data_IF_717915716827
#
_entry.id   IF_717915716827
#
_cell.length_a   1.000
_cell.length_b   1.000
_cell.length_c   1.000
_cell.angle_alpha   90.00
_cell.angle_beta   90.00
_cell.angle_gamma   90.00
#
_symmetry.space_group_name_H-M   'P 1'
#
loop_
_entity.id
_entity.type
_entity.pdbx_description
1 polymer ?
#
# COMPACT_ATOMS: atom_id res chain seq x y z
N UNK A 1 17.04 -5.37 -6.27
CA UNK A 1 15.86 -4.56 -6.07
C UNK A 1 16.53 -3.34 -7.09
N UNK A 2 17.46 -3.09 -6.84
CA UNK A 2 17.71 -1.40 -7.39
C UNK A 2 17.86 -1.46 -8.82
N UNK A 3 18.63 -2.24 -9.18
CA UNK A 3 19.41 -2.55 -10.51
C UNK A 3 17.95 -2.88 -11.48
N UNK A 4 16.82 -3.94 -10.87
CA UNK A 4 15.64 -4.52 -11.51
C UNK A 4 14.86 -2.83 -11.35
N UNK A 5 14.90 -2.36 -10.75
CA UNK A 5 14.19 -1.28 -10.70
C UNK A 5 14.22 -0.38 -12.12
N UNK A 6 15.62 0.21 -12.06
CA UNK A 6 15.58 1.32 -13.06
C UNK A 6 15.86 0.83 -14.54
N UNK A 7 15.39 -0.72 -14.53
CA UNK A 7 14.90 -1.23 -16.03
C UNK A 7 13.26 -1.64 -16.25
N UNK A 8 12.62 -0.55 -15.35
CA UNK A 8 11.34 -0.20 -15.12
C UNK A 8 10.99 0.45 -14.91
N UNK A 9 12.14 1.72 -15.32
CA UNK A 9 11.59 3.10 -14.84
C UNK A 9 10.86 3.46 -13.82
N UNK A 10 10.96 2.76 -12.47
CA UNK A 10 10.57 3.33 -11.45
C UNK A 10 11.26 4.49 -11.23
N UNK A 11 10.23 5.28 -11.06
CA UNK A 11 11.20 7.15 -10.51
C UNK A 11 11.54 6.81 -9.47
N UNK A 12 12.74 7.50 -8.86
CA UNK A 12 13.29 7.51 -7.67
C UNK A 12 12.39 8.62 -6.52
N UNK A 13 11.83 8.40 -5.48
CA UNK A 13 11.16 9.41 -4.43
C UNK A 13 12.52 9.93 -3.85
N UNK A 14 12.85 11.18 -3.78
CA UNK A 14 13.98 11.93 -3.36
C UNK A 14 15.31 11.25 -3.55
N UNK A 15 15.29 10.67 -4.75
CA UNK A 15 16.49 9.55 -5.22
C UNK A 15 16.38 8.37 -4.57
N UNK A 16 15.55 7.91 -3.92
CA UNK A 16 15.91 7.04 -2.75
C UNK A 16 14.81 5.94 -3.97
N UNK A 17 15.31 4.28 -4.19
CA UNK A 17 14.30 3.51 -4.90
C UNK A 17 13.36 2.90 -3.73
N UNK A 18 12.50 2.95 -4.18
CA UNK A 18 11.13 2.56 -3.16
C UNK A 18 10.57 1.20 -3.84
N UNK A 19 11.79 0.17 -3.56
CA UNK A 19 11.62 -1.35 -3.53
C UNK A 19 12.78 -1.52 -2.86
N UNK A 20 11.86 -2.66 -1.70
CA UNK A 20 13.08 -3.69 -0.85
C UNK A 20 12.59 -4.88 -0.88
N UNK A 21 13.47 -6.02 -0.78
CA UNK A 21 13.53 -7.51 -0.62
C UNK A 21 13.79 -7.81 0.69
N UNK A 22 12.99 -8.61 1.46
CA UNK A 22 13.46 -8.77 2.53
C UNK A 22 14.86 -9.70 3.00
N UNK A 23 15.48 -9.43 3.85
CA UNK A 23 16.51 -9.88 3.84
C UNK A 23 17.01 -11.71 4.12
N UNK A 24 17.97 -11.86 3.12
CA UNK A 24 18.36 -13.28 3.29
C UNK A 24 17.55 -13.87 1.90
N UNK A 25 16.47 -13.15 1.44
CA UNK A 25 15.58 -13.88 -0.01
C UNK A 25 15.88 -13.29 -1.27
N UNK A 26 16.52 -14.45 -1.95
CA UNK A 26 16.53 -14.90 -3.41
C UNK A 26 15.29 -14.13 -4.40
N UNK A 27 14.25 -15.25 -3.94
CA UNK A 27 13.12 -14.50 -4.83
C UNK A 27 12.37 -14.44 -3.95
N UNK A 28 11.31 -13.65 -4.20
CA UNK A 28 10.10 -12.93 -3.51
C UNK A 28 9.01 -13.88 -3.88
N UNK A 29 8.29 -14.35 -2.92
CA UNK A 29 6.87 -15.08 -3.02
C UNK A 29 6.00 -13.93 -3.10
N UNK A 30 5.50 -13.19 -2.45
CA UNK A 30 5.14 -12.00 -1.40
C UNK A 30 5.74 -10.78 -2.22
N UNK A 31 4.74 -10.03 -2.76
CA UNK A 31 5.00 -8.78 -3.01
C UNK A 31 3.66 -7.77 -1.88
N UNK A 32 4.24 -6.60 -1.46
CA UNK A 32 3.52 -5.47 -0.78
C UNK A 32 3.90 -4.30 -1.84
N UNK A 33 2.18 -4.31 -2.58
CA UNK A 33 2.23 -3.18 -3.35
C UNK A 33 0.94 -1.81 -2.85
N UNK A 34 1.37 -0.22 -3.33
CA UNK A 34 0.71 0.27 -2.97
C UNK A 34 1.61 1.73 -3.21
N UNK A 35 1.49 2.46 -1.23
CA UNK A 35 2.36 3.91 -1.43
C UNK A 35 2.30 3.44 -0.22
N UNK A 36 2.92 4.31 1.04
CA UNK A 36 3.63 4.37 2.46
C UNK A 36 3.15 3.61 3.47
N UNK A 37 1.56 3.12 2.69
CA UNK A 37 1.16 2.14 3.71
C UNK A 37 1.20 0.75 3.89
N UNK A 38 1.85 0.68 2.43
CA UNK A 38 2.15 -0.87 2.32
C UNK A 38 3.73 -1.00 2.27
N UNK A 39 4.37 0.03 2.40
CA UNK A 39 5.77 -0.06 2.92
C UNK A 39 6.09 -0.21 4.48
N UNK A 40 4.94 0.98 5.47
CA UNK A 40 4.79 0.14 6.81
C UNK A 40 4.67 -0.75 6.73
N UNK A 41 3.24 -1.93 6.35
CA UNK A 41 3.21 -3.20 6.62
C UNK A 41 4.28 -3.70 6.14
N UNK A 42 5.28 -3.75 5.47
CA UNK A 42 6.37 -5.01 4.83
C UNK A 42 7.45 -4.74 6.12
N UNK A 43 7.40 -3.38 6.54
CA UNK A 43 8.79 -3.39 7.62
C UNK A 43 8.22 -4.11 9.05
N UNK A 44 6.96 -4.01 9.16
CA UNK A 44 6.44 -4.77 10.21
C UNK A 44 6.09 -6.14 9.89
N UNK A 45 5.83 -6.95 8.51
CA UNK A 45 6.18 -7.83 8.23
C UNK A 45 7.40 -9.01 8.13
N UNK A 46 8.33 -8.04 7.50
CA UNK A 46 9.52 -8.43 6.95
C UNK A 46 10.36 -9.32 8.01
N UNK A 47 9.93 -9.25 9.67
CA UNK A 47 10.40 -9.71 10.76
C UNK A 47 9.86 -10.71 11.45
N UNK A 48 8.55 -11.14 11.12
CA UNK A 48 7.27 -12.29 11.40
C UNK A 48 7.17 -12.87 10.37
N UNK A 49 7.43 -12.99 9.02
CA UNK A 49 7.08 -13.74 7.58
C UNK A 49 8.65 -14.34 7.72
N UNK A 50 8.44 -15.89 7.48
CA UNK A 50 9.02 -16.98 7.14
C UNK A 50 9.25 -16.58 5.31
N UNK A 51 8.87 -15.97 5.13
CA UNK A 51 8.60 -15.77 2.87
C UNK A 51 9.69 -14.84 2.71
N UNK A 52 10.35 -15.46 1.13
CA UNK A 52 10.43 -13.91 0.93
C UNK A 52 9.98 -12.62 0.54
N UNK A 53 9.89 -11.97 0.70
CA UNK A 53 9.12 -10.63 0.56
C UNK A 53 9.75 -9.44 -0.25
N UNK A 54 9.08 -8.74 -1.11
CA UNK A 54 9.57 -7.28 -1.66
C UNK A 54 8.10 -6.28 -1.44
N UNK A 55 8.63 -5.31 -1.10
CA UNK A 55 7.62 -3.87 -1.85
C UNK A 55 7.96 -3.49 -2.93
N UNK A 56 6.60 -2.78 -3.25
CA UNK A 56 6.90 -1.65 -4.59
C UNK A 56 5.80 -0.68 -4.25
N UNK A 57 6.56 0.17 -3.95
CA UNK A 57 5.63 1.00 -3.49
C UNK A 57 6.29 2.67 -4.57
N UNK A 58 5.04 3.71 -4.66
CA UNK A 58 4.89 4.92 -5.12
C UNK A 58 3.82 5.78 -4.30
N UNK A 59 4.56 7.32 -4.51
CA UNK A 59 2.97 8.04 -4.07
C UNK A 59 2.33 8.41 -5.34
N UNK A 60 1.30 8.65 -4.81
CA UNK A 60 0.25 8.53 -5.83
C UNK A 60 -1.18 7.57 -6.34
N UNK A 61 -1.80 7.46 -7.11
CA UNK A 61 -2.94 6.31 -7.39
C UNK A 61 -2.36 5.22 -7.67
N UNK A 62 -2.53 3.54 -6.73
CA UNK A 62 -2.36 2.81 -7.06
C UNK A 62 -2.87 1.73 -7.74
N UNK A 63 -3.56 2.49 -8.64
CA UNK A 63 -4.43 1.39 -10.17
C UNK A 63 -4.02 1.51 -11.12
N UNK A 64 -4.47 0.66 -11.95
CA UNK A 64 -4.58 0.68 -13.36
C UNK A 64 -4.61 1.84 -14.30
N UNK A 65 -3.65 2.21 -15.11
CA UNK A 65 -4.40 3.08 -16.11
C UNK A 65 -3.14 4.47 -14.93
N UNK A 66 -2.92 4.51 -13.58
CA UNK A 66 -1.71 6.05 -13.38
C UNK A 66 -0.27 5.21 -14.31
N UNK A 67 0.04 6.00 -14.77
CA UNK A 67 1.72 5.67 -15.68
C UNK A 67 2.93 5.39 -14.69
N UNK A 68 2.42 6.59 -13.67
CA UNK A 68 3.50 6.08 -12.21
C UNK A 68 3.71 4.52 -11.58
N UNK A 69 2.69 4.14 -11.70
CA UNK A 69 2.25 2.56 -11.61
C UNK A 69 2.48 1.35 -12.46
N UNK A 70 2.73 1.32 -14.03
CA UNK A 70 2.96 1.18 -15.15
C UNK A 70 4.24 -0.14 -14.84
N UNK A 71 5.52 0.50 -14.17
CA UNK A 71 6.50 -0.13 -13.91
C UNK A 71 6.17 -0.93 -12.98
N UNK A 72 5.74 -0.77 -11.00
CA UNK A 72 5.50 -2.06 -10.25
C UNK A 72 4.55 -2.75 -11.08
N UNK A 73 3.48 -2.58 -11.61
CA UNK A 73 2.84 -3.33 -11.86
C UNK A 73 3.04 -4.40 -13.19
N UNK A 74 3.97 -3.74 -14.33
CA UNK A 74 5.05 -4.83 -15.50
C UNK A 74 5.83 -5.48 -14.46
N UNK A 75 6.42 -5.37 -13.24
CA UNK A 75 7.34 -5.69 -12.41
C UNK A 75 6.84 -7.19 -12.11
N UNK A 76 5.44 -6.80 -11.08
CA UNK A 76 4.26 -8.01 -11.13
C UNK A 76 4.33 -9.03 -12.00
N UNK A 77 3.75 -8.58 -13.12
CA UNK A 77 3.23 -9.61 -14.04
C UNK A 77 4.33 -10.43 -14.47
N UNK A 78 5.84 -9.84 -14.71
CA UNK A 78 6.95 -10.34 -14.97
C UNK A 78 8.03 -11.43 -13.75
N UNK A 79 7.48 -11.43 -12.44
CA UNK A 79 7.47 -12.08 -11.90
C UNK A 79 7.02 -13.38 -11.29
N UNK A 80 7.10 -14.67 -11.97
CA UNK A 80 6.37 -15.84 -11.52
C UNK A 80 6.08 -16.24 -10.20
N UNK A 81 7.13 -16.09 -9.40
CA UNK A 81 7.28 -16.53 -7.77
C UNK A 81 6.50 -16.15 -7.17
N UNK A 82 6.16 -14.29 -7.52
CA UNK A 82 4.95 -13.86 -6.45
C UNK A 82 3.87 -14.47 -6.70
N UNK A 83 3.10 -15.17 -5.88
CA UNK A 83 1.62 -15.45 -5.65
C UNK A 83 0.54 -14.93 -4.84
N UNK A 84 1.55 -14.05 -4.00
CA UNK A 84 0.46 -13.09 -3.37
C UNK A 84 0.72 -11.69 -3.71
N UNK A 85 -0.12 -11.05 -3.75
CA UNK A 85 -0.48 -9.63 -3.18
C UNK A 85 -0.69 -9.13 -2.06
N UNK A 86 0.22 -8.25 -1.27
CA UNK A 86 -0.84 -7.47 -0.10
C UNK A 86 -1.01 -6.26 -0.74
N UNK A 87 -1.92 -5.66 -1.01
CA UNK A 87 -2.44 -4.18 -1.17
C UNK A 87 -3.09 -3.13 -0.46
N UNK A 88 -2.27 -2.33 0.00
CA UNK A 88 -2.76 -1.24 0.86
C UNK A 88 -2.40 -0.25 0.37
N UNK A 89 -2.96 1.00 0.87
CA UNK A 89 -2.95 2.22 0.29
C UNK A 89 -3.73 3.24 1.57
N UNK A 90 -3.14 4.86 1.23
CA UNK A 90 -3.82 5.42 2.11
C UNK A 90 -5.41 5.67 1.59
N UNK A 91 -6.51 4.77 1.78
CA UNK A 91 -7.93 4.84 0.98
C UNK A 91 -8.81 6.06 1.01
N UNK A 92 -8.80 6.41 2.27
CA UNK A 92 -9.24 7.60 2.58
C UNK A 92 -9.04 8.80 1.50
N UNK A 93 -7.72 9.34 1.39
CA UNK A 93 -7.07 9.83 0.28
C UNK A 93 -7.41 9.70 -0.78
N UNK A 94 -7.12 8.62 -1.53
CA UNK A 94 -7.21 8.10 -3.14
C UNK A 94 -9.30 8.46 -3.11
N UNK A 95 -9.75 8.12 -2.09
CA UNK A 95 -11.61 8.48 -2.33
C UNK A 95 -11.30 9.94 -2.77
N UNK A 96 -10.72 10.25 -1.28
CA UNK A 96 -10.81 11.83 -1.47
C UNK A 96 -10.95 13.13 -3.34
N UNK A 97 -9.69 11.88 -3.44
CA UNK A 97 -9.14 12.49 -5.02
C UNK A 97 -10.03 12.35 -5.85
N UNK A 98 -10.26 11.05 -5.71
CA UNK A 98 -11.13 10.45 -7.43
C UNK A 98 -12.66 10.27 -7.42
N UNK A 99 -13.31 10.43 -6.19
CA UNK A 99 -14.24 10.33 -5.63
C UNK A 99 -14.68 8.51 -5.88
N UNK A 100 -15.61 8.50 -4.92
CA UNK A 100 -16.13 7.25 -4.08
C UNK A 100 -16.58 6.38 -5.73
N UNK A 101 -17.10 6.42 -7.07
CA UNK A 101 -17.13 5.89 -8.04
C UNK A 101 -16.13 5.56 -8.82
N UNK A 102 -15.71 6.17 -9.36
CA UNK A 102 -14.13 6.13 -10.15
C UNK A 102 -13.02 5.08 -9.23
N UNK A 103 -13.21 5.32 -8.21
CA UNK A 103 -12.27 4.88 -6.97
C UNK A 103 -13.14 3.39 -7.34
N UNK A 104 -13.84 3.48 -6.33
CA UNK A 104 -14.50 2.04 -6.80
C UNK A 104 -14.24 0.95 -8.37
N UNK A 105 -14.47 1.64 -9.41
CA UNK A 105 -14.02 0.97 -10.82
C UNK A 105 -12.77 0.67 -10.72
N UNK A 106 -11.88 1.54 -10.39
CA UNK A 106 -10.06 1.70 -10.67
C UNK A 106 -9.90 0.47 -9.48
N UNK A 107 -10.28 0.58 -8.26
CA UNK A 107 -9.93 -0.59 -7.44
C UNK A 107 -10.09 -2.15 -8.09
N UNK A 108 -11.53 -1.63 -8.24
CA UNK A 108 -12.25 -3.70 -9.08
C UNK A 108 -11.12 -3.95 -10.13
N UNK A 109 -11.05 -2.79 -11.25
CA UNK A 109 -10.08 -3.05 -12.35
C UNK A 109 -8.92 -3.38 -11.87
N UNK A 110 -7.83 -2.88 -10.81
CA UNK A 110 -6.47 -3.10 -10.78
C UNK A 110 -6.64 -4.77 -9.92
N UNK A 111 -7.70 -5.02 -9.51
CA UNK A 111 -7.92 -6.30 -8.50
C UNK A 111 -7.97 -7.45 -9.17
N UNK A 112 -8.96 -6.76 -10.46
CA UNK A 112 -9.51 -8.46 -11.46
C UNK A 112 -8.43 -8.47 -12.12
N UNK A 113 -7.50 -7.39 -12.38
CA UNK A 113 -6.26 -7.49 -13.41
C UNK A 113 -5.00 -8.53 -12.27
N UNK A 114 -5.24 -8.17 -11.14
CA UNK A 114 -4.31 -9.18 -10.07
C UNK A 114 -4.59 -10.15 -10.51
N UNK A 115 -6.06 -10.74 -10.03
CA UNK A 115 -6.67 -11.68 -10.01
C UNK A 115 -6.29 -12.98 -11.11
N UNK A 116 -6.91 -12.18 -12.61
CA UNK A 116 -6.74 -12.52 -14.09
C UNK A 116 -4.99 -13.14 -14.16
N UNK A 117 -3.79 -12.84 -13.21
CA UNK A 117 -2.73 -13.06 -13.52
C UNK A 117 -2.48 -14.47 -12.80
N UNK A 118 -3.15 -14.63 -11.62
CA UNK A 118 -2.94 -15.81 -10.55
C UNK A 118 -2.49 -15.25 -9.58
N UNK A 119 -2.29 -14.50 -9.71
CA UNK A 119 -2.47 -13.17 -7.66
C UNK A 119 -3.12 -13.56 -6.75
N UNK A 120 -3.30 -14.14 -5.73
CA UNK A 120 -4.17 -14.26 -4.73
C UNK A 120 -3.61 -12.53 -4.17
N UNK A 121 -5.12 -11.72 -4.42
CA UNK A 121 -4.74 -10.14 -3.53
C UNK A 121 -5.06 -10.07 -1.60
N UNK A 122 -4.82 -9.46 -1.08
CA UNK A 122 -4.75 -9.40 0.23
C UNK A 122 -5.08 -7.48 0.42
N UNK A 123 -6.32 -7.66 0.46
CA UNK A 123 -6.91 -5.86 0.77
C UNK A 123 -6.15 -5.62 1.69
N UNK A 124 -5.23 -4.80 2.08
CA UNK A 124 -5.27 -4.19 3.18
C UNK A 124 -6.16 -3.14 3.86
N UNK A 125 -6.42 -2.78 5.30
CA UNK A 125 -7.19 -1.98 5.81
C UNK A 125 -6.43 -0.94 6.14
N UNK A 126 -6.52 0.24 6.32
CA UNK A 126 -5.86 1.13 6.75
C UNK A 126 -5.66 1.40 8.14
N UNK A 127 -4.12 1.64 8.87
CA UNK A 127 -3.77 2.07 9.95
C UNK A 127 -5.05 3.45 10.52
N UNK A 128 -5.51 3.48 11.88
CA UNK A 128 -5.83 4.77 12.29
C UNK A 128 -5.58 5.84 11.54
N UNK A 129 -6.85 6.89 11.31
CA UNK A 129 -6.45 8.12 11.37
C UNK A 129 -6.49 9.08 12.17
N UNK A 130 -5.55 9.96 12.66
CA UNK A 130 -5.61 10.72 13.84
C UNK A 130 -6.34 12.50 13.42
N UNK A 131 -6.69 12.22 11.79
CA UNK A 131 -6.90 13.52 11.84
C UNK A 131 -5.88 14.98 11.61
N UNK A 132 -4.50 14.39 12.14
CA UNK A 132 -3.41 15.26 12.78
C UNK A 132 -2.25 14.49 12.79
N UNK A 133 -0.77 14.97 12.89
CA UNK A 133 0.28 14.67 13.03
C UNK A 133 0.64 13.50 14.37
N UNK A 134 0.64 12.68 14.45
CA UNK A 134 0.04 11.62 16.21
C UNK A 134 1.76 11.84 16.68
N UNK A 135 2.86 12.84 16.35
CA UNK A 135 4.02 12.86 16.74
C UNK A 135 3.93 14.28 17.73
N UNK A 136 2.78 15.00 17.41
CA UNK A 136 2.47 16.07 18.19
C UNK A 136 1.73 15.29 20.10
N UNK A 137 1.53 14.21 19.18
CA UNK A 137 1.27 13.51 20.40
C UNK A 137 2.30 13.41 21.92
N UNK A 138 3.64 12.91 21.13
CA UNK A 138 5.04 12.91 21.74
C UNK A 138 6.00 13.67 22.28
N UNK A 139 5.56 14.75 21.37
CA UNK A 139 6.67 15.95 21.54
C UNK A 139 6.30 17.08 21.63
N UNK A 140 4.94 17.55 21.83
CA UNK A 140 3.94 18.54 21.83
C UNK A 140 3.95 18.84 23.33
N UNK A 141 4.15 19.57 24.01
CA UNK A 141 4.51 19.82 25.31
C UNK A 141 3.28 20.86 25.52
N UNK A 142 2.50 21.21 24.63
CA UNK A 142 1.22 22.44 25.17
C UNK A 142 -0.43 21.70 23.83
N UNK A 143 -0.23 20.42 23.94
CA UNK A 143 -2.04 20.23 23.39
C UNK A 143 -2.47 20.12 24.71
N UNK A 144 -3.01 20.71 25.34
CA UNK A 144 -4.52 20.68 25.90
C UNK A 144 -5.33 20.29 25.94
N UNK A 145 -5.73 19.82 24.91
CA UNK A 145 -6.89 19.16 24.59
C UNK A 145 -6.94 17.93 22.79
N UNK A 146 -5.55 18.15 22.73
CA UNK A 146 -5.50 16.73 21.61
C UNK A 146 -5.80 15.64 22.14
N UNK A 147 -6.92 15.13 21.68
CA UNK A 147 -7.24 13.94 21.96
C UNK A 147 -5.87 12.10 21.47
N UNK A 148 -5.20 11.93 21.83
CA UNK A 148 -4.59 11.25 21.42
C UNK A 148 -4.60 9.96 21.50
N UNK A 149 -6.25 9.85 21.16
CA UNK A 149 -6.45 8.42 21.06
C UNK A 149 -7.41 8.46 20.17
N UNK A 150 -8.14 7.69 19.45
CA UNK A 150 -8.65 7.24 18.51
C UNK A 150 -9.76 6.10 18.75
N UNK A 151 -10.81 6.15 19.24
CA UNK A 151 -11.86 5.48 19.39
C UNK A 151 -12.28 4.47 18.26
N UNK A 152 -12.13 3.04 18.42
CA UNK A 152 -12.49 1.80 17.59
C UNK A 152 -13.90 2.15 16.70
N UNK A 153 -14.64 3.45 17.51
CA UNK A 153 -16.30 3.58 16.90
C UNK A 153 -15.72 4.63 15.94
N UNK A 154 -14.43 5.30 15.95
CA UNK A 154 -14.60 6.78 15.07
C UNK A 154 -13.86 5.75 14.43
N UNK A 155 -12.39 5.14 14.12
CA UNK A 155 -11.55 4.33 13.40
C UNK A 155 -12.45 3.50 11.88
N UNK A 156 -13.68 2.79 13.28
CA UNK A 156 -14.59 2.07 11.89
C UNK A 156 -15.56 2.75 11.45
N UNK A 157 -16.27 3.91 11.55
CA UNK A 157 -16.51 5.38 10.96
C UNK A 157 -16.07 5.75 9.84
N UNK A 158 -14.34 6.22 10.17
CA UNK A 158 -13.74 6.62 8.97
C UNK A 158 -13.12 5.28 7.99
N UNK A 159 -13.21 4.13 8.02
CA UNK A 159 -13.26 3.13 6.81
C UNK A 159 -14.67 2.74 6.23
N UNK A 160 -15.20 2.61 7.02
CA UNK A 160 -17.05 2.41 6.41
C UNK A 160 -17.20 2.62 5.11
N UNK A 161 -16.43 3.62 4.30
CA UNK A 161 -16.49 4.48 2.96
C UNK A 161 -16.49 3.70 2.29
N UNK A 162 -15.17 2.18 2.22
CA UNK A 162 -14.39 1.91 1.57
C UNK A 162 -14.27 -0.24 2.27
N UNK A 163 -14.78 -0.29 3.21
CA UNK A 163 -14.96 -1.12 3.99
C UNK A 163 -15.68 -2.49 3.28
N UNK A 164 -17.00 -1.56 3.10
CA UNK A 164 -18.07 -2.38 2.12
C UNK A 164 -17.40 -2.86 0.30
N UNK A 165 -16.72 -2.01 -0.06
CA UNK A 165 -16.01 -2.37 -1.44
C UNK A 165 -15.18 -3.74 -0.90
N UNK A 166 -14.34 -3.37 -0.22
CA UNK A 166 -13.35 -4.67 -0.02
C UNK A 166 -13.88 -6.53 0.22
N UNK A 167 -15.61 -6.04 0.62
CA UNK A 167 -15.50 -7.39 1.50
C UNK A 167 -17.15 -7.94 0.44
N UNK A 168 -17.35 -6.72 -0.73
CA UNK A 168 -18.42 -7.34 -2.31
C UNK A 168 -17.84 -8.05 -3.10
#
# INVERSE_FOLDING_TARGET
CEAEYLQYRIELWENVPRCHKSKGAEVPSIAFYGDSHAEQLFVGAEELLNQASIYLIRGGIPFLGNDRFKGPLRYLEEQKNIKVVVFSAYWLEKIQILGGEQFSEQLFNTVKWMVARGFKVVLMMDAPDFGFDPALCVYGTKLNNARCDITRKQHNGDQAIYRELFIA
#
